data_IF_111684979172
#
_entry.id   IF_111684979172
#
_cell.length_a   1.000
_cell.length_b   1.000
_cell.length_c   1.000
_cell.angle_alpha   90.00
_cell.angle_beta   90.00
_cell.angle_gamma   90.00
#
_symmetry.space_group_name_H-M   'P 1'
#
loop_
_entity.id
_entity.type
_entity.pdbx_description
1 polymer ?
#
# COMPACT_ATOMS: atom_id res chain seq x y z
N UNK A 1 20.08 12.35 -25.78
CA UNK A 1 19.34 11.07 -25.47
C UNK A 1 19.31 11.11 -24.05
N UNK A 2 18.17 11.22 -23.27
CA UNK A 2 17.53 11.38 -22.13
C UNK A 2 18.13 10.28 -21.11
N UNK A 3 18.49 9.76 -20.70
CA UNK A 3 19.68 8.71 -19.26
C UNK A 3 18.70 9.08 -17.99
N UNK A 4 16.94 8.50 -18.66
CA UNK A 4 16.04 8.77 -17.48
C UNK A 4 16.47 6.93 -16.71
N UNK A 5 16.61 6.94 -15.63
CA UNK A 5 16.30 5.97 -14.67
C UNK A 5 14.95 5.45 -14.40
N UNK A 6 15.09 4.33 -14.40
CA UNK A 6 13.58 3.01 -14.05
C UNK A 6 13.98 2.24 -12.87
N UNK A 7 12.87 2.23 -12.20
CA UNK A 7 12.89 1.36 -11.25
C UNK A 7 12.02 0.05 -11.14
N UNK A 8 12.66 -1.12 -10.45
CA UNK A 8 11.88 -2.44 -10.82
C UNK A 8 11.30 -2.67 -9.66
N UNK A 9 10.29 -2.55 -9.93
CA UNK A 9 9.21 -2.19 -9.05
C UNK A 9 8.30 -3.48 -8.16
N UNK A 10 8.69 -4.64 -9.01
CA UNK A 10 8.22 -5.99 -9.03
C UNK A 10 9.01 -6.63 -8.13
N UNK A 11 10.86 -6.05 -8.15
CA UNK A 11 11.26 -6.55 -6.85
C UNK A 11 11.08 -6.38 -5.20
N UNK A 12 10.08 -5.30 -5.54
CA UNK A 12 9.65 -4.78 -3.96
C UNK A 12 8.64 -6.07 -3.04
N UNK A 13 8.01 -7.26 -3.99
CA UNK A 13 7.30 -8.26 -3.88
C UNK A 13 7.58 -9.80 -3.71
N UNK A 14 7.54 -10.15 -2.17
CA UNK A 14 8.63 -11.33 -2.00
C UNK A 14 7.72 -12.31 -1.43
N UNK A 15 7.89 -13.14 -2.10
CA UNK A 15 7.43 -14.61 -1.33
C UNK A 15 7.38 -14.92 -0.24
N UNK A 16 7.12 -14.89 0.74
CA UNK A 16 7.12 -16.18 1.91
C UNK A 16 6.74 -17.21 2.57
N UNK A 17 6.69 -18.29 3.11
CA UNK A 17 6.17 -19.08 3.39
C UNK A 17 6.31 -19.28 4.63
N UNK A 18 5.18 -19.67 5.78
CA UNK A 18 5.20 -19.51 7.10
C UNK A 18 4.36 -20.59 7.42
N UNK A 19 5.08 -21.45 8.35
CA UNK A 19 4.31 -22.18 9.05
C UNK A 19 4.08 -22.25 10.26
N UNK A 20 2.96 -21.57 11.00
CA UNK A 20 2.42 -21.68 12.52
C UNK A 20 2.18 -23.11 13.47
N UNK A 21 2.78 -23.10 14.01
CA UNK A 21 1.79 -24.59 15.29
C UNK A 21 1.93 -23.97 16.69
N UNK A 22 0.62 -24.50 17.01
CA UNK A 22 0.05 -24.18 18.23
C UNK A 22 0.15 -25.02 19.21
N UNK A 23 0.22 -24.91 19.99
CA UNK A 23 0.61 -26.12 21.12
C UNK A 23 -0.49 -26.99 21.60
N UNK A 24 -2.03 -25.99 22.03
CA UNK A 24 -3.63 -26.45 22.35
C UNK A 24 -4.39 -25.56 21.06
N UNK A 25 -4.79 -26.85 20.87
CA UNK A 25 -6.11 -26.36 20.05
C UNK A 25 -6.62 -24.88 21.00
N UNK A 26 -7.04 -24.92 21.47
CA UNK A 26 -7.82 -23.40 21.77
C UNK A 26 -7.59 -22.10 21.87
N UNK A 27 -5.63 -22.22 21.35
CA UNK A 27 -4.76 -21.01 21.09
C UNK A 27 -5.30 -20.56 19.52
N UNK A 28 -5.11 -19.26 19.38
CA UNK A 28 -5.38 -18.75 18.48
C UNK A 28 -4.25 -18.34 17.36
N UNK A 29 -4.01 -18.41 16.30
CA UNK A 29 -2.58 -18.14 15.30
C UNK A 29 -2.56 -16.83 15.79
N UNK A 30 -3.15 -15.88 16.40
CA UNK A 30 -2.23 -14.22 17.32
C UNK A 30 -2.36 -12.97 15.93
N UNK A 31 -3.32 -13.28 15.24
CA UNK A 31 -3.54 -12.17 13.87
C UNK A 31 -4.47 -12.10 13.75
N UNK A 32 -4.49 -11.19 13.11
CA UNK A 32 -5.72 -10.42 12.36
C UNK A 32 -6.34 -10.28 10.64
N UNK A 33 -6.68 -11.01 10.43
CA UNK A 33 -6.96 -10.56 8.53
C UNK A 33 -8.40 -9.30 8.38
N UNK A 34 -7.75 -8.96 7.30
CA UNK A 34 -8.70 -7.81 6.66
C UNK A 34 -9.28 -7.76 5.40
N UNK A 35 -9.93 -7.92 4.48
CA UNK A 35 -10.12 -7.65 2.90
C UNK A 35 -10.81 -8.65 2.71
N UNK A 36 -10.56 -9.41 1.29
CA UNK A 36 -11.36 -10.25 0.74
C UNK A 36 -12.53 -9.67 -0.24
N UNK A 37 -12.41 -10.58 -1.40
CA UNK A 37 -13.71 -10.26 -2.35
C UNK A 37 -14.80 -9.55 -2.31
N UNK A 38 -15.28 -9.94 -0.63
CA UNK A 38 -16.55 -9.12 -0.49
C UNK A 38 -16.22 -7.89 0.33
N UNK A 39 -15.25 -7.29 0.84
CA UNK A 39 -15.19 -6.36 1.68
C UNK A 39 -14.62 -5.20 0.38
N UNK A 40 -16.03 -4.69 -0.23
CA UNK A 40 -15.88 -3.40 -0.90
C UNK A 40 -15.10 -2.28 -0.42
N UNK A 41 -15.04 -2.22 0.92
CA UNK A 41 -14.07 -0.83 1.68
C UNK A 41 -12.95 -0.83 1.94
N UNK A 42 -12.20 -2.31 1.62
CA UNK A 42 -10.88 -2.92 1.81
C UNK A 42 -9.81 -2.42 0.54
N UNK A 43 -9.10 -1.77 0.85
CA UNK A 43 -8.35 -1.48 -0.37
C UNK A 43 -7.99 -2.53 -1.20
N UNK A 44 -7.65 -3.91 -0.99
CA UNK A 44 -7.43 -4.94 -1.84
C UNK A 44 -8.21 -5.53 -1.13
N UNK A 45 -8.84 -6.42 -2.66
CA UNK A 45 -9.83 -7.99 -2.60
C UNK A 45 -8.67 -8.98 -2.33
N UNK A 46 -7.51 -9.11 -1.47
CA UNK A 46 -7.44 -9.75 -1.42
C UNK A 46 -6.75 -9.80 0.38
N UNK A 47 -6.90 -11.19 0.62
CA UNK A 47 -6.66 -11.16 2.11
C UNK A 47 -5.53 -10.83 3.26
N UNK A 48 -5.39 -9.87 3.75
CA UNK A 48 -4.03 -9.49 4.10
C UNK A 48 -4.53 -9.44 5.84
N UNK A 49 -3.07 -9.76 6.48
CA UNK A 49 -2.91 -9.77 8.02
C UNK A 49 -3.24 -7.88 8.66
N UNK A 50 -4.06 -7.66 9.15
CA UNK A 50 -4.35 -6.20 9.28
C UNK A 50 -3.53 -6.01 10.95
N UNK A 51 -3.22 -6.51 11.92
CA UNK A 51 -3.29 -6.99 12.91
C UNK A 51 -2.06 -7.93 13.48
N UNK A 52 -0.68 -7.90 14.28
CA UNK A 52 -0.50 -8.73 14.82
C UNK A 52 -0.97 -8.70 16.32
N UNK A 53 -1.27 -9.89 16.93
CA UNK A 53 -2.00 -9.84 18.75
C UNK A 53 -0.58 -9.74 19.71
N UNK A 54 -0.63 -8.69 20.49
CA UNK A 54 0.58 -8.84 21.41
C UNK A 54 0.68 -10.10 22.38
N UNK A 55 1.35 -10.44 22.27
CA UNK A 55 2.34 -12.15 23.08
C UNK A 55 1.19 -13.21 22.42
N UNK A 56 0.87 -13.08 21.34
CA UNK A 56 0.19 -14.16 20.44
C UNK A 56 1.12 -14.77 19.56
N UNK A 57 -0.01 -16.14 18.63
CA UNK A 57 1.63 -17.03 18.61
C UNK A 57 2.51 -16.34 17.37
N UNK A 58 1.27 -15.90 16.23
CA UNK A 58 2.01 -15.15 15.22
C UNK A 58 2.90 -13.94 15.81
N UNK A 59 3.08 -13.50 16.92
CA UNK A 59 4.11 -12.25 17.13
C UNK A 59 5.23 -13.40 18.11
N UNK A 60 5.12 -14.28 18.63
CA UNK A 60 6.35 -15.21 19.01
C UNK A 60 7.17 -15.48 18.16
N UNK A 61 6.20 -15.90 16.60
CA UNK A 61 7.01 -16.38 16.03
C UNK A 61 7.86 -15.67 15.09
N UNK A 62 7.10 -14.46 14.56
CA UNK A 62 8.07 -13.28 14.72
C UNK A 62 8.26 -13.22 13.00
N UNK A 63 7.83 -14.09 12.29
CA UNK A 63 7.68 -13.96 10.53
C UNK A 63 6.31 -13.45 10.20
N UNK A 64 5.31 -13.91 10.49
CA UNK A 64 4.09 -12.89 9.98
C UNK A 64 4.35 -11.15 10.40
N UNK A 65 3.81 -10.63 9.61
CA UNK A 65 3.64 -9.76 9.84
C UNK A 65 2.23 -8.54 9.53
N UNK A 66 2.33 -7.54 9.96
CA UNK A 66 0.91 -6.75 9.82
C UNK A 66 0.81 -5.71 8.05
N UNK A 67 0.41 -6.07 7.37
CA UNK A 67 0.04 -5.85 5.86
C UNK A 67 0.69 -7.08 4.52
N UNK A 68 0.93 -8.29 5.63
CA UNK A 68 1.13 -9.77 4.51
C UNK A 68 -0.19 -10.05 3.92
N UNK A 69 0.35 -9.92 2.15
CA UNK A 69 -1.27 -10.66 1.58
C UNK A 69 -1.10 -12.12 1.47
N UNK A 70 -2.02 -13.07 2.40
CA UNK A 70 -2.13 -14.00 2.44
C UNK A 70 -2.93 -14.46 0.92
N UNK A 71 -1.57 -15.40 0.07
CA UNK A 71 -1.78 -15.96 -0.71
C UNK A 71 -2.80 -17.11 -0.66
N UNK A 72 -2.14 -18.23 0.07
CA UNK A 72 -2.51 -19.49 0.27
C UNK A 72 -2.32 -19.75 1.64
N UNK A 73 -3.48 -20.58 2.76
CA UNK A 73 -3.39 -21.13 4.01
C UNK A 73 -3.56 -22.61 3.42
N UNK A 74 -2.72 -23.62 3.91
CA UNK A 74 -2.22 -24.69 3.28
C UNK A 74 -2.34 -25.01 2.33
N UNK A 75 -3.24 -26.05 1.56
CA UNK A 75 -3.51 -26.04 -0.34
C UNK A 75 -4.73 -25.37 -0.25
N UNK A 76 -5.18 -24.81 0.58
CA UNK A 76 -6.17 -23.62 0.11
C UNK A 76 -5.63 -22.53 -0.62
N UNK A 77 -6.17 -21.92 -1.54
CA UNK A 77 -6.20 -20.80 -2.35
C UNK A 77 -7.03 -19.82 -1.85
N UNK A 78 -5.78 -18.33 -0.98
CA UNK A 78 -6.59 -17.22 -0.75
C UNK A 78 -6.78 -16.44 -2.01
N UNK A 79 -6.63 -16.61 -2.82
CA UNK A 79 -6.82 -15.40 -4.37
C UNK A 79 -8.00 -15.34 -3.98
N UNK A 80 -9.16 -13.91 -4.47
CA UNK A 80 -10.43 -13.88 -4.93
C UNK A 80 -11.10 -14.61 -3.75
N UNK A 81 -11.17 -14.67 -2.53
CA UNK A 81 -11.78 -15.47 -1.45
C UNK A 81 -12.19 -14.47 -0.69
N UNK A 82 -13.88 -14.86 -0.59
CA UNK A 82 -14.41 -13.95 0.91
C UNK A 82 -13.77 -14.17 2.02
N UNK A 83 -13.95 -12.84 3.14
CA UNK A 83 -13.06 -12.88 4.21
C UNK A 83 -13.28 -14.14 4.98
N UNK A 84 -14.70 -14.09 5.17
CA UNK A 84 -15.81 -15.20 6.31
C UNK A 84 -15.09 -16.45 5.82
N UNK A 85 -15.12 -16.91 4.46
CA UNK A 85 -14.20 -17.94 3.90
C UNK A 85 -13.21 -18.41 4.60
N UNK A 86 -11.91 -17.44 4.50
CA UNK A 86 -10.59 -17.36 5.06
C UNK A 86 -10.62 -17.65 6.17
N UNK A 87 -11.41 -17.11 7.20
CA UNK A 87 -11.93 -16.62 8.54
C UNK A 87 -11.75 -18.72 8.72
N UNK A 88 -12.80 -19.11 8.05
CA UNK A 88 -13.18 -20.48 8.09
C UNK A 88 -12.58 -21.55 8.28
N UNK A 89 -11.20 -21.49 7.26
CA UNK A 89 -10.09 -22.07 7.06
C UNK A 89 -9.20 -21.77 7.63
N UNK A 90 -8.92 -20.86 7.77
CA UNK A 90 -7.60 -20.59 9.29
C UNK A 90 -8.18 -20.97 10.85
N UNK A 91 -9.50 -21.33 11.06
CA UNK A 91 -10.05 -21.26 12.69
C UNK A 91 -10.09 -23.13 12.25
N UNK A 92 -10.19 -23.74 11.28
CA UNK A 92 -10.28 -25.24 10.88
C UNK A 92 -8.70 -25.59 10.66
N UNK A 93 -8.25 -25.35 10.66
CA UNK A 93 -6.40 -25.87 10.29
C UNK A 93 -6.36 -26.45 11.91
N UNK A 94 -5.29 -27.27 11.44
CA UNK A 94 -4.94 -28.36 12.62
C UNK A 94 -4.39 -27.79 13.41
N UNK A 95 -3.51 -28.52 14.16
CA UNK A 95 -2.20 -28.09 14.86
C UNK A 95 -1.49 -27.24 14.04
N UNK A 96 -0.66 -27.18 12.82
CA UNK A 96 0.14 -25.94 12.30
C UNK A 96 -1.45 -25.51 10.81
N UNK A 97 -0.77 -24.50 10.33
CA UNK A 97 -1.03 -23.69 9.31
C UNK A 97 0.06 -23.28 8.80
N UNK A 98 -0.16 -23.52 7.23
CA UNK A 98 0.82 -23.38 6.48
C UNK A 98 0.65 -21.77 5.52
N UNK A 99 1.28 -21.27 5.91
CA UNK A 99 1.21 -19.60 5.07
C UNK A 99 1.46 -19.40 3.77
N UNK A 100 1.56 -18.84 3.01
CA UNK A 100 2.07 -18.54 1.67
C UNK A 100 1.93 -16.93 1.69
N UNK A 101 2.24 -15.96 1.64
CA UNK A 101 2.35 -14.78 1.65
C UNK A 101 3.06 -13.72 0.76
N UNK A 102 2.58 -12.63 0.22
CA UNK A 102 3.22 -11.71 -0.22
C UNK A 102 3.63 -10.59 0.36
N UNK A 103 4.92 -9.93 0.93
CA UNK A 103 5.18 -9.40 1.35
C UNK A 103 5.83 -8.28 0.66
N UNK A 104 5.19 -6.75 1.07
CA UNK A 104 6.28 -5.44 0.11
C UNK A 104 7.80 -5.54 1.16
N UNK A 105 8.80 -5.66 0.79
CA UNK A 105 10.15 -5.83 0.92
C UNK A 105 10.69 -5.19 0.44
N UNK A 106 10.48 -3.33 0.40
CA UNK A 106 11.84 -2.93 -0.12
C UNK A 106 13.20 -3.40 -0.08
N UNK A 107 14.33 -3.31 -0.86
CA UNK A 107 15.70 -3.68 -0.37
C UNK A 107 16.16 -2.54 0.51
N UNK A 108 15.85 -1.67 0.31
CA UNK A 108 16.02 -0.11 1.47
C UNK A 108 15.33 0.68 2.31
N UNK A 109 14.90 0.40 3.22
CA UNK A 109 13.95 1.30 4.08
C UNK A 109 14.70 2.47 4.58
N UNK A 110 14.28 3.64 4.43
CA UNK A 110 14.91 4.83 5.30
C UNK A 110 13.98 6.32 5.41
N UNK A 111 14.23 6.06 6.88
CA UNK A 111 13.70 7.54 7.66
C UNK A 111 14.31 8.89 6.73
N UNK A 112 13.30 9.73 6.10
CA UNK A 112 14.25 11.08 5.71
C UNK A 112 13.37 12.28 6.50
N UNK A 113 14.46 13.04 6.60
CA UNK A 113 13.39 14.15 7.42
C UNK A 113 13.37 15.30 6.65
N UNK A 114 12.27 16.04 6.67
CA UNK A 114 12.43 17.35 5.60
C UNK A 114 11.87 18.54 6.50
N UNK A 115 11.71 19.60 6.02
CA UNK A 115 12.02 20.79 6.42
C UNK A 115 10.90 21.31 5.47
N UNK A 116 9.96 22.31 5.77
CA UNK A 116 8.92 22.63 4.56
C UNK A 116 8.35 23.89 4.73
N UNK A 117 8.14 24.46 4.10
CA UNK A 117 7.45 26.45 4.36
C UNK A 117 5.36 25.54 3.95
N UNK A 118 5.38 24.96 4.39
CA UNK A 118 3.74 24.52 4.72
C UNK A 118 3.69 23.54 3.50
N UNK A 119 4.44 23.14 2.39
CA UNK A 119 3.84 21.93 1.54
C UNK A 119 5.22 21.50 1.34
N UNK A 120 4.96 19.96 0.39
CA UNK A 120 6.30 18.97 1.01
C UNK A 120 7.34 19.05 -0.19
N UNK A 121 6.50 19.91 -1.53
CA UNK A 121 7.39 20.01 -2.86
C UNK A 121 7.62 18.83 -3.73
N UNK A 122 6.67 17.55 -3.03
CA UNK A 122 6.98 16.47 -4.12
C UNK A 122 5.41 16.77 -5.06
N UNK A 123 5.61 15.55 -6.49
CA UNK A 123 4.31 14.60 -6.55
C UNK A 123 4.32 13.81 -6.67
N UNK A 124 3.16 13.24 -6.59
CA UNK A 124 3.11 11.54 -5.93
C UNK A 124 1.89 10.87 -6.74
N UNK A 125 1.84 9.84 -7.22
CA UNK A 125 1.29 8.67 -8.15
C UNK A 125 0.83 7.69 -7.33
N UNK A 126 0.22 6.60 -7.66
CA UNK A 126 -0.67 5.38 -7.36
C UNK A 126 -1.67 5.50 -6.09
N UNK A 127 -1.84 4.40 -5.43
CA UNK A 127 -2.96 4.77 -4.75
C UNK A 127 -3.63 3.25 -5.36
N UNK A 128 -4.87 2.52 -4.33
CA UNK A 128 -5.97 1.71 -4.69
C UNK A 128 -6.60 2.70 -5.60
N UNK A 129 -7.21 2.25 -6.98
CA UNK A 129 -7.61 2.16 -7.94
C UNK A 129 -7.07 3.24 -8.98
N UNK A 130 -6.14 3.79 -8.87
CA UNK A 130 -5.07 4.53 -9.14
C UNK A 130 -3.77 3.79 -9.49
N UNK A 131 -3.74 2.46 -9.66
CA UNK A 131 -2.54 1.67 -9.63
C UNK A 131 -1.44 2.72 -10.60
N UNK A 132 -0.16 3.14 -10.55
CA UNK A 132 0.88 3.28 -11.15
C UNK A 132 1.46 2.49 -11.51
N UNK A 133 1.49 0.84 -10.79
CA UNK A 133 1.91 -0.07 -11.50
C UNK A 133 0.65 -1.02 -11.82
N UNK A 134 0.41 -2.25 -12.47
CA UNK A 134 -0.40 -3.10 -12.54
C UNK A 134 0.02 -4.37 -10.96
N UNK A 135 -1.67 -4.08 -10.10
CA UNK A 135 -1.27 -4.97 -9.06
C UNK A 135 -0.37 -4.26 -7.96
N UNK A 136 0.18 -3.08 -7.93
CA UNK A 136 0.70 -2.26 -7.17
C UNK A 136 -0.11 -1.11 -6.24
N UNK A 137 -0.54 -1.38 -5.40
CA UNK A 137 -1.29 0.11 -4.45
C UNK A 137 -0.46 1.04 -3.94
N UNK A 138 0.57 1.18 -4.05
CA UNK A 138 1.69 2.01 -3.70
C UNK A 138 1.34 3.19 -3.67
N UNK A 139 2.02 4.19 -3.33
CA UNK A 139 2.25 5.24 -3.34
C UNK A 139 3.30 5.57 -3.75
N UNK A 140 3.94 6.72 -4.73
CA UNK A 140 5.52 6.65 -5.39
C UNK A 140 5.36 8.57 -5.59
N UNK A 141 6.43 8.78 -5.56
CA UNK A 141 7.28 10.08 -6.05
C UNK A 141 7.30 10.07 -7.38
N UNK A 142 7.20 10.79 -8.14
CA UNK A 142 7.09 11.41 -9.41
C UNK A 142 7.86 12.33 -9.76
N UNK A 143 8.15 13.13 -9.40
CA UNK A 143 8.69 14.77 -9.44
C UNK A 143 9.11 15.29 -8.11
N UNK A 144 9.82 16.70 -8.12
CA UNK A 144 10.97 17.26 -6.69
C UNK A 144 10.61 18.36 -7.09
N UNK A 145 10.19 19.80 -6.14
CA UNK A 145 9.98 21.23 -6.53
C UNK A 145 11.46 20.60 -6.20
N UNK A 146 12.66 21.92 -7.41
CA UNK A 146 13.65 22.04 -6.98
C UNK A 146 14.00 22.79 -6.45
N UNK A 147 12.72 24.13 -6.57
CA UNK A 147 13.20 25.30 -5.49
C UNK A 147 13.10 24.79 -3.98
N UNK A 148 12.35 23.71 -3.66
CA UNK A 148 12.32 22.99 -2.00
C UNK A 148 13.24 22.28 -1.78
N UNK A 149 13.28 21.33 -2.62
CA UNK A 149 13.94 19.88 -2.58
C UNK A 149 15.04 19.97 -3.14
N UNK A 150 15.57 20.47 -3.54
CA UNK A 150 17.25 20.63 -4.81
C UNK A 150 18.42 20.17 -4.04
N UNK A 151 18.48 20.69 -2.85
CA UNK A 151 19.84 20.43 -2.05
C UNK A 151 19.14 18.69 -1.09
N UNK A 152 18.27 18.24 -1.05
CA UNK A 152 17.62 16.68 -0.81
C UNK A 152 18.26 15.96 -1.82
N UNK A 153 19.60 15.42 -1.44
CA UNK A 153 19.85 14.03 -1.77
C UNK A 153 19.29 13.13 -1.26
N UNK A 154 18.62 12.78 -0.01
CA UNK A 154 18.17 11.63 0.97
C UNK A 154 16.79 11.09 -0.36
N UNK A 155 15.97 11.86 -0.46
CA UNK A 155 14.70 11.68 -1.33
C UNK A 155 15.00 11.76 -2.75
N UNK A 156 14.24 10.88 -3.40
CA UNK A 156 14.59 9.84 -4.66
C UNK A 156 13.31 10.02 -5.08
N UNK A 157 13.16 10.17 -6.85
CA UNK A 157 12.23 9.82 -7.63
C UNK A 157 12.42 8.24 -7.53
N UNK A 158 10.55 8.01 -7.84
CA UNK A 158 10.16 6.61 -7.52
C UNK A 158 10.84 5.79 -6.21
N UNK A 159 10.73 6.85 -5.19
CA UNK A 159 10.79 6.43 -3.61
C UNK A 159 9.20 6.10 -3.67
N UNK A 160 9.07 4.98 -2.22
CA UNK A 160 7.81 4.24 -2.34
C UNK A 160 7.76 5.27 -0.96
N UNK A 161 6.41 5.65 -0.60
CA UNK A 161 6.11 6.29 0.17
C UNK A 161 4.97 4.96 1.07
N UNK A 162 6.01 4.66 2.73
CA UNK A 162 5.50 3.60 3.28
C UNK A 162 4.77 4.70 4.45
N UNK A 163 5.16 5.35 4.92
CA UNK A 163 4.76 6.04 6.12
C UNK A 163 5.19 7.98 5.91
N UNK A 164 4.24 8.67 6.85
CA UNK A 164 4.66 9.85 7.11
C UNK A 164 4.37 10.20 8.53
N UNK A 165 5.18 10.91 9.35
CA UNK A 165 5.22 11.15 10.60
C UNK A 165 5.25 12.89 11.09
N UNK A 166 4.61 12.99 11.63
CA UNK A 166 4.71 14.72 12.48
C UNK A 166 4.94 14.58 14.07
N UNK A 167 6.21 14.35 14.33
CA UNK A 167 6.37 14.44 15.60
C UNK A 167 5.89 12.96 16.23
N UNK A 168 5.35 12.60 17.31
CA UNK A 168 4.71 11.46 17.72
C UNK A 168 3.95 10.80 16.71
N UNK A 169 2.92 11.44 16.00
CA UNK A 169 1.91 11.41 14.83
C UNK A 169 2.22 10.68 13.59
N UNK A 170 2.54 9.42 13.31
CA UNK A 170 2.80 8.19 12.32
C UNK A 170 1.38 7.94 12.10
N UNK A 171 1.38 8.32 10.32
CA UNK A 171 0.74 7.94 9.47
C UNK A 171 1.05 6.92 8.63
N UNK A 172 0.31 5.71 8.42
CA UNK A 172 0.43 4.87 6.57
C UNK A 172 0.16 5.26 5.50
N UNK A 173 1.15 5.14 4.99
CA UNK A 173 0.76 5.22 3.45
C UNK A 173 0.60 4.39 2.63
N UNK A 174 0.57 2.48 3.05
CA UNK A 174 0.43 1.67 2.31
C UNK A 174 -1.02 1.61 2.56
N UNK A 175 -1.56 0.75 1.49
CA UNK A 175 -2.78 0.52 0.53
C UNK A 175 -3.58 1.86 0.90
N UNK A 176 -3.53 3.16 0.58
CA UNK A 176 -4.00 4.02 0.79
C UNK A 176 -4.62 4.87 -0.78
N UNK A 177 -6.12 4.95 -0.90
CA UNK A 177 -6.26 5.60 -1.77
C UNK A 177 -5.55 7.00 -2.18
N UNK A 178 -5.11 7.51 -3.83
CA UNK A 178 -4.52 8.43 -4.17
C UNK A 178 -4.69 9.96 -3.30
N UNK A 179 -6.24 9.68 -2.97
CA UNK A 179 -6.72 11.02 -2.77
C UNK A 179 -6.54 11.28 -0.94
N UNK A 180 -6.29 9.75 -0.03
CA UNK A 180 -6.19 9.72 0.86
C UNK A 180 -4.83 9.83 1.28
N UNK A 181 -3.76 9.57 0.30
CA UNK A 181 -2.87 9.75 0.40
C UNK A 181 -2.35 11.56 0.36
N UNK A 182 -2.53 12.12 -0.47
CA UNK A 182 -2.79 13.69 -0.26
C UNK A 182 -3.28 14.21 1.11
N UNK A 183 -4.69 13.58 1.08
CA UNK A 183 -4.79 14.26 2.62
C UNK A 183 -4.24 14.32 3.74
N UNK A 184 -3.70 12.77 4.07
CA UNK A 184 -2.64 12.64 5.16
C UNK A 184 -1.19 13.49 4.92
N UNK A 185 -0.79 13.29 3.55
CA UNK A 185 0.11 14.78 3.47
C UNK A 185 0.23 15.61 3.77
N UNK A 186 -0.76 15.81 3.36
CA UNK A 186 -1.40 17.91 4.00
C UNK A 186 -1.25 18.33 4.74
N UNK A 187 -2.36 17.30 5.90
CA UNK A 187 -2.61 16.91 7.16
C UNK A 187 -1.15 17.32 8.39
N UNK A 188 -0.09 16.73 7.81
CA UNK A 188 0.73 16.21 8.82
C UNK A 188 1.64 17.45 8.19
N UNK A 189 1.72 18.27 6.96
CA UNK A 189 2.63 19.92 6.59
C UNK A 189 2.22 20.23 7.23
N UNK A 190 0.85 20.64 7.47
CA UNK A 190 -0.07 21.50 8.21
C UNK A 190 0.01 21.59 10.28
N UNK A 191 0.26 20.35 10.41
CA UNK A 191 0.38 20.06 11.69
C UNK A 191 1.62 20.28 11.97
N UNK A 192 2.98 20.20 11.62
CA UNK A 192 4.45 20.49 12.09
C UNK A 192 5.17 20.85 10.10
N UNK A 193 5.82 22.34 10.10
CA UNK A 193 7.05 21.92 9.32
C UNK A 193 8.31 21.09 9.40
N UNK A 194 8.58 20.47 10.40
CA UNK A 194 9.15 19.68 10.27
C UNK A 194 8.71 17.82 10.39
N UNK A 195 8.80 17.32 9.16
CA UNK A 195 8.33 15.83 8.93
C UNK A 195 8.92 14.80 8.30
N UNK A 196 8.69 13.78 8.72
CA UNK A 196 9.62 12.09 8.34
C UNK A 196 9.24 11.71 7.38
N UNK A 197 9.32 11.20 6.36
CA UNK A 197 9.00 10.54 5.09
C UNK A 197 10.21 8.80 5.38
N UNK A 198 8.75 7.89 5.89
CA UNK A 198 9.48 6.13 5.19
C UNK A 198 9.36 5.91 4.10
N UNK A 199 10.59 6.23 3.53
CA UNK A 199 10.57 5.50 1.89
C UNK A 199 11.13 3.96 1.59
N UNK A 200 10.53 3.51 1.12
CA UNK A 200 10.95 2.27 0.34
C UNK A 200 11.62 2.12 -1.59
N UNK A 201 12.66 1.59 -1.07
CA UNK A 201 13.22 1.27 -2.56
C UNK A 201 13.88 0.29 -3.51
N UNK A 202 13.65 -0.04 -4.05
CA UNK A 202 14.52 -1.30 -4.85
C UNK A 202 16.25 -1.27 -5.68
N UNK A 203 16.77 -1.60 -6.08
CA UNK A 203 17.83 -1.44 -6.90
C UNK A 203 17.81 -0.98 -7.75
N UNK A 204 18.51 0.42 -8.33
CA UNK A 204 18.49 0.87 -9.46
C UNK A 204 18.77 0.03 -10.64
N UNK A 205 18.22 0.25 -11.58
CA UNK A 205 18.77 -0.18 -13.05
C UNK A 205 18.33 0.83 -13.79
N UNK A 206 19.26 0.59 -14.86
CA UNK A 206 19.60 2.07 -15.81
C UNK A 206 18.77 1.53 -17.30
N UNK A 207 17.56 2.46 -17.09
CA UNK A 207 16.93 1.93 -18.58
C UNK A 207 15.90 3.02 -18.43
N UNK A 208 14.93 3.21 -19.34
CA UNK A 208 14.16 4.72 -19.61
C UNK A 208 12.43 4.38 -18.96
N UNK A 209 11.87 5.12 -18.30
CA UNK A 209 10.30 4.76 -17.58
C UNK A 209 9.15 5.53 -18.78
N UNK A 210 8.64 4.30 -19.57
CA UNK A 210 7.27 4.49 -20.00
C UNK A 210 6.25 4.08 -18.63
N UNK A 211 5.56 5.08 -18.65
CA UNK A 211 4.16 4.51 -18.31
C UNK A 211 3.59 3.45 -18.64
N UNK A 212 3.23 2.35 -18.26
CA UNK A 212 2.42 1.44 -18.85
C UNK A 212 0.77 1.91 -19.22
N UNK A 213 0.85 1.70 -20.34
CA UNK A 213 -0.69 2.03 -20.79
C UNK A 213 -1.60 1.25 -19.71
N UNK A 214 -2.67 2.62 -18.80
CA UNK A 214 -3.40 1.91 -18.39
C UNK A 214 -4.89 1.72 -18.93
N UNK A 215 -5.26 0.21 -19.11
CA UNK A 215 -6.35 0.56 -19.78
C UNK A 215 -7.69 1.19 -18.94
N UNK A 216 -7.84 2.22 -19.43
CA UNK A 216 -9.17 2.67 -18.89
C UNK A 216 -10.45 2.35 -18.21
N UNK A 217 -10.34 0.78 -19.02
CA UNK A 217 -11.41 -0.27 -18.80
C UNK A 217 -11.01 -1.50 -17.61
N UNK A 218 -10.09 -0.98 -16.83
CA UNK A 218 -9.94 -2.39 -15.73
C UNK A 218 -11.10 -2.77 -15.06
N UNK A 219 -11.65 -4.19 -14.92
CA UNK A 219 -12.51 -4.68 -14.37
C UNK A 219 -12.89 -4.07 -13.39
N UNK A 220 -11.64 -3.84 -12.31
CA UNK A 220 -11.34 -3.78 -10.98
C UNK A 220 -11.80 -2.14 -10.89
N UNK A 221 -11.53 -1.33 -12.17
CA UNK A 221 -11.67 -0.10 -11.76
C UNK A 221 -13.35 0.66 -12.36
N UNK A 222 -13.97 -0.62 -13.18
CA UNK A 222 -15.36 -0.21 -13.53
C UNK A 222 -16.19 -0.88 -12.27
N UNK A 223 -16.08 -1.58 -12.04
CA UNK A 223 -16.31 -2.17 -10.65
C UNK A 223 -16.57 -1.70 -9.65
N UNK A 224 -15.20 -0.32 -9.11
CA UNK A 224 -15.35 0.37 -8.38
C UNK A 224 -16.27 1.71 -8.49
N UNK A 225 -15.67 2.29 -9.41
CA UNK A 225 -16.64 3.29 -9.78
C UNK A 225 -18.24 3.14 -9.81
N UNK A 226 -18.45 1.96 -10.71
CA UNK A 226 -19.85 1.66 -10.52
C UNK A 226 -20.32 1.71 -9.00
N UNK A 227 -20.00 1.33 -8.26
CA UNK A 227 -20.53 1.08 -6.57
C UNK A 227 -20.11 1.95 -5.39
N UNK A 228 -19.27 3.60 -5.83
CA UNK A 228 -19.11 4.63 -5.34
C UNK A 228 -20.27 5.62 -6.25
N UNK A 229 -20.64 5.51 -7.35
CA UNK A 229 -22.34 6.29 -7.75
C UNK A 229 -23.31 5.72 -7.00
N UNK A 230 -23.06 4.49 -6.58
CA UNK A 230 -24.56 3.52 -5.61
C UNK A 230 -24.04 4.41 -4.06
N UNK A 231 -23.00 4.97 -3.81
CA UNK A 231 -22.43 5.08 -1.74
C UNK A 231 -23.11 7.06 -2.16
N UNK A 232 -22.80 7.68 -3.77
CA UNK A 232 -23.33 8.89 -3.56
C UNK A 232 -24.91 9.03 -4.06
N UNK A 233 -25.26 8.30 -4.30
CA UNK A 233 -26.96 8.37 -3.87
C UNK A 233 -27.23 8.55 -2.24
N UNK A 234 -26.26 8.33 -1.16
CA UNK A 234 -26.91 8.50 0.10
C UNK A 234 -26.41 10.07 0.60
N UNK A 235 -25.49 10.77 -0.11
CA UNK A 235 -24.85 12.06 0.63
C UNK A 235 -24.62 13.01 -0.86
N UNK A 236 -25.25 14.31 -0.66
CA UNK A 236 -25.23 14.55 -1.97
C UNK A 236 -24.52 15.76 -2.70
N UNK A 237 -24.19 16.03 -3.62
CA UNK A 237 -23.30 17.29 -4.58
C UNK A 237 -21.68 16.46 -4.82
N UNK A 238 -21.95 16.51 -6.12
CA UNK A 238 -20.58 16.83 -7.31
C UNK A 238 -19.27 16.35 -7.24
N UNK A 239 -18.68 15.84 -8.20
CA UNK A 239 -17.27 16.20 -8.90
C UNK A 239 -18.23 15.23 -10.53
N UNK A 240 -17.82 16.72 -11.64
CA UNK A 240 -17.92 15.58 -13.23
C UNK A 240 -16.60 15.89 -13.43
N UNK A 241 -16.22 14.56 -13.72
CA UNK A 241 -14.81 14.35 -14.50
C UNK A 241 -15.23 14.37 -16.07
N UNK A 242 -14.80 15.34 -16.61
CA UNK A 242 -14.55 15.86 -18.34
C UNK A 242 -13.26 14.89 -18.60
N UNK A 243 -13.04 14.22 -19.30
CA UNK A 243 -11.81 13.63 -20.27
C UNK A 243 -10.67 13.15 -19.82
N UNK A 244 -10.47 11.94 -20.01
CA UNK A 244 -9.30 11.08 -20.91
C UNK A 244 -7.86 11.71 -20.25
N UNK A 245 -7.25 12.42 -19.10
CA UNK A 245 -6.02 11.98 -18.48
C UNK A 245 -6.04 11.79 -17.44
N UNK A 246 -5.07 11.15 -16.86
CA UNK A 246 -4.71 10.31 -15.85
C UNK A 246 -4.48 11.40 -14.87
N UNK A 247 -4.99 11.14 -13.26
CA UNK A 247 -4.90 12.70 -12.32
C UNK A 247 -3.45 12.35 -12.11
N UNK A 248 -3.00 13.61 -12.53
CA UNK A 248 -1.63 14.24 -12.15
C UNK A 248 -1.62 15.38 -10.99
N UNK A 249 -2.12 15.15 -9.79
CA UNK A 249 -1.55 16.08 -8.89
C UNK A 249 -0.68 16.92 -8.42
N UNK A 250 0.04 17.89 -8.71
CA UNK A 250 0.94 18.61 -8.31
C UNK A 250 0.30 19.22 -6.89
N UNK A 251 1.34 19.01 -5.59
CA UNK A 251 0.40 19.55 -4.86
C UNK A 251 1.57 20.79 -4.21
N UNK A 252 0.42 21.81 -5.09
CA UNK A 252 0.93 23.15 -5.10
C UNK A 252 0.64 23.75 -4.16
#
# INVERSE_FOLDING_TARGET
MSNTPQIKYKEHWKKVEIDLHRQNKQEGWGFHISGGIDKYNFPLEAISVSKIDQNGLAQRDQRLKSNDIILKANKINFTNIKQKKALKILRKSGPSVGLLICRLEPRIIEDIQLVHSGKLGITIVGGIGDEYFPTDHGIFIVDKDKTQLQTNQQLHLGDRLLNISSGDNIRDLRFVMHAEAKQIIESACKQSNRITLRVGRARYVETPITPPVVQPNSPLRTAYMDKLATYQGQQGTEAVFNGNRRPRLQLD
#
